data_IF_274753276941
#
_entry.id   IF_274753276941
#
_cell.length_a   1.000
_cell.length_b   1.000
_cell.length_c   1.000
_cell.angle_alpha   90.00
_cell.angle_beta   90.00
_cell.angle_gamma   90.00
#
_symmetry.space_group_name_H-M   'P 1'
#
loop_
_entity.id
_entity.type
_entity.pdbx_description
1 polymer ?
#
# COMPACT_ATOMS: atom_id res chain seq x y z
N UNK A 1 -22.31 -4.49 -19.33
CA UNK A 1 -22.85 -5.18 -20.12
C UNK A 1 -21.80 -5.93 -21.29
N UNK A 2 -20.55 -4.97 -21.83
CA UNK A 2 -19.41 -5.56 -22.96
C UNK A 2 -18.69 -6.81 -22.61
N UNK A 3 -18.31 -6.90 -20.98
CA UNK A 3 -17.52 -7.96 -21.01
C UNK A 3 -17.95 -8.78 -19.74
N UNK A 4 -19.55 -8.84 -19.43
CA UNK A 4 -19.99 -9.73 -18.69
C UNK A 4 -19.66 -9.81 -17.54
N UNK A 5 -18.87 -9.30 -17.08
CA UNK A 5 -18.47 -8.69 -15.60
C UNK A 5 -19.14 -7.60 -14.63
N UNK A 6 -19.47 -8.39 -13.41
CA UNK A 6 -19.44 -7.54 -12.51
C UNK A 6 -18.56 -6.22 -11.81
N UNK A 7 -19.32 -5.14 -11.79
CA UNK A 7 -18.25 -3.67 -11.64
C UNK A 7 -18.91 -3.50 -9.72
N UNK A 8 -17.62 -2.80 -8.97
CA UNK A 8 -18.12 -2.18 -7.49
C UNK A 8 -17.60 -1.08 -8.06
N UNK A 9 -18.34 0.45 -7.48
CA UNK A 9 -18.26 1.38 -7.51
C UNK A 9 -18.17 2.33 -6.55
N UNK A 10 -16.98 3.02 -5.86
CA UNK A 10 -16.90 3.92 -5.19
C UNK A 10 -16.98 5.70 -5.50
N UNK A 11 -18.29 6.13 -4.98
CA UNK A 11 -18.30 7.44 -5.10
C UNK A 11 -17.50 8.61 -3.88
N UNK A 12 -16.70 9.90 -4.39
CA UNK A 12 -16.46 10.55 -3.40
C UNK A 12 -16.17 11.56 -3.77
N UNK A 13 -15.76 12.53 -3.40
CA UNK A 13 -15.50 14.15 -3.66
C UNK A 13 -13.97 14.05 -3.66
N UNK A 14 -13.36 13.09 -3.28
CA UNK A 14 -11.92 13.10 -3.24
C UNK A 14 -11.48 11.50 -3.76
N UNK A 15 -10.39 11.22 -4.30
CA UNK A 15 -9.63 9.81 -4.53
C UNK A 15 -9.62 8.84 -2.91
N UNK A 16 -9.47 9.50 -2.13
CA UNK A 16 -9.60 8.64 -0.70
C UNK A 16 -10.76 7.94 -0.03
N UNK A 17 -11.98 9.51 -0.16
CA UNK A 17 -13.39 8.72 -0.32
C UNK A 17 -13.68 8.00 -1.23
N UNK A 18 -13.83 8.00 -2.40
CA UNK A 18 -13.98 7.07 -3.30
C UNK A 18 -13.51 5.53 -3.29
N UNK A 19 -11.96 5.38 -2.88
CA UNK A 19 -11.51 4.56 -2.27
C UNK A 19 -12.10 3.84 -0.93
N UNK A 20 -12.49 4.53 0.02
CA UNK A 20 -12.76 3.93 0.96
C UNK A 20 -14.28 3.73 0.96
N UNK A 21 -15.18 4.45 0.13
CA UNK A 21 -16.72 3.97 -0.46
C UNK A 21 -16.65 2.58 -1.19
N UNK A 22 -15.81 2.10 -2.13
CA UNK A 22 -15.61 1.52 -2.71
C UNK A 22 -15.26 0.21 -1.64
N UNK A 23 -13.69 0.32 -0.70
CA UNK A 23 -13.80 -0.97 -0.02
C UNK A 23 -14.34 -1.39 1.12
N UNK A 24 -15.13 -0.52 1.88
CA UNK A 24 -16.29 -0.38 3.16
C UNK A 24 -17.58 -0.63 2.94
N UNK A 25 -18.21 -0.22 1.67
CA UNK A 25 -19.42 -0.01 1.77
C UNK A 25 -20.03 -0.78 0.57
N UNK A 26 -19.07 -0.28 -0.95
CA UNK A 26 -19.69 -0.84 -2.29
C UNK A 26 -20.05 -1.82 -2.11
N UNK A 27 -18.94 -2.86 -2.14
CA UNK A 27 -18.53 -4.12 -2.64
C UNK A 27 -19.54 -5.21 -1.62
N UNK A 28 -20.08 -4.45 -0.26
CA UNK A 28 -21.13 -5.01 0.52
C UNK A 28 -22.72 -4.64 0.74
N UNK A 29 -22.56 -3.59 -0.59
CA UNK A 29 -23.70 -3.29 -1.09
C UNK A 29 -24.46 -3.97 -2.43
N UNK A 30 -25.84 -4.34 -2.46
CA UNK A 30 -26.72 -5.58 -3.53
C UNK A 30 -26.41 -4.58 -4.83
N UNK A 31 -26.95 -3.35 -4.66
CA UNK A 31 -26.65 -2.23 -5.62
C UNK A 31 -25.03 -1.77 -6.31
N UNK A 32 -23.74 -2.91 -5.54
CA UNK A 32 -22.49 -2.76 -5.92
C UNK A 32 -21.88 -1.30 -6.01
N UNK A 33 -22.85 -0.17 -5.21
CA UNK A 33 -22.26 1.22 -5.26
C UNK A 33 -22.63 2.08 -3.95
N UNK A 34 -21.22 2.42 -3.26
CA UNK A 34 -21.32 2.71 -2.58
C UNK A 34 -20.33 4.66 -2.28
N UNK A 35 -21.16 5.73 -1.35
CA UNK A 35 -20.75 7.11 -1.65
C UNK A 35 -20.06 7.60 -0.16
N UNK A 36 -18.97 8.13 -0.19
CA UNK A 36 -18.71 9.46 0.54
C UNK A 36 -18.20 10.36 0.31
N UNK A 37 -19.07 11.39 1.03
CA UNK A 37 -18.91 12.72 1.47
C UNK A 37 -18.70 13.35 2.09
N UNK A 38 -18.11 14.85 2.37
CA UNK A 38 -17.81 15.48 3.58
C UNK A 38 -18.79 15.22 4.43
N UNK A 39 -19.99 15.44 4.24
CA UNK A 39 -21.05 15.65 5.07
C UNK A 39 -21.18 14.16 6.07
N UNK A 40 -20.81 12.92 5.41
CA UNK A 40 -21.15 11.86 5.50
C UNK A 40 -19.81 11.13 6.51
N UNK A 41 -18.66 11.54 6.96
CA UNK A 41 -17.06 11.26 7.21
C UNK A 41 -17.23 11.05 8.49
N UNK A 42 -18.53 11.95 9.39
CA UNK A 42 -18.30 11.34 10.76
C UNK A 42 -19.40 9.76 11.32
N UNK A 43 -19.87 9.72 10.14
CA UNK A 43 -21.05 8.50 10.00
C UNK A 43 -20.30 7.57 9.36
N UNK A 44 -19.54 7.73 8.46
CA UNK A 44 -18.81 6.23 7.64
C UNK A 44 -17.43 6.44 7.83
N UNK A 45 -16.61 7.18 8.26
CA UNK A 45 -15.01 7.37 8.67
C UNK A 45 -14.77 7.01 9.75
N UNK A 46 -15.08 7.55 10.88
CA UNK A 46 -15.00 7.64 12.07
C UNK A 46 -15.89 6.53 13.12
N UNK A 47 -16.69 6.29 11.97
CA UNK A 47 -17.21 4.93 12.64
C UNK A 47 -16.48 3.83 12.93
N UNK A 48 -15.34 3.69 11.72
CA UNK A 48 -14.47 2.28 11.42
C UNK A 48 -13.40 2.31 12.88
N UNK A 49 -13.98 1.06 13.54
CA UNK A 49 -13.15 0.49 14.56
C UNK A 49 -11.83 0.22 14.51
N UNK A 50 -11.80 -0.58 13.10
CA UNK A 50 -10.79 -1.25 13.20
C UNK A 50 -9.78 -0.45 12.16
N UNK A 51 -8.38 -0.01 12.37
CA UNK A 51 -8.00 0.71 11.90
C UNK A 51 -7.49 -0.03 10.52
N UNK A 52 -7.29 -1.56 10.32
CA UNK A 52 -6.67 -2.30 9.37
C UNK A 52 -7.46 -2.19 8.03
N UNK A 53 -8.98 -2.23 8.69
CA UNK A 53 -10.17 -1.89 7.19
C UNK A 53 -9.78 -0.90 6.44
N UNK A 54 -8.80 0.02 6.62
CA UNK A 54 -8.34 1.58 5.93
C UNK A 54 -7.24 1.52 5.11
N UNK A 55 -7.93 1.79 4.32
CA UNK A 55 -6.68 1.80 2.82
C UNK A 55 -5.57 2.81 3.57
N UNK A 56 -4.52 2.30 3.28
CA UNK A 56 -3.17 2.86 3.76
C UNK A 56 -2.82 2.40 5.15
N UNK A 57 -3.77 2.09 5.82
CA UNK A 57 -3.37 1.54 7.00
C UNK A 57 -3.20 0.07 7.31
N UNK A 58 -1.93 -0.45 6.85
CA UNK A 58 -1.24 -2.22 7.23
C UNK A 58 -0.98 -2.22 8.74
N UNK A 59 -1.12 -3.53 9.14
CA UNK A 59 -0.97 -4.03 10.53
C UNK A 59 0.15 -3.25 11.27
N UNK A 60 1.57 -3.23 10.91
CA UNK A 60 2.52 -2.26 10.96
C UNK A 60 1.98 -0.96 11.37
N UNK A 61 1.43 -0.07 11.06
CA UNK A 61 0.97 1.05 11.27
C UNK A 61 0.11 0.93 12.62
N UNK A 62 -0.93 0.26 12.24
CA UNK A 62 -2.11 -0.03 12.87
C UNK A 62 -1.43 -0.39 14.51
N UNK A 63 -0.33 -1.01 14.59
CA UNK A 63 0.06 -1.59 16.15
C UNK A 63 1.07 0.24 16.04
N UNK A 64 1.22 1.13 15.63
CA UNK A 64 2.14 2.17 15.95
C UNK A 64 1.10 2.71 16.60
N UNK A 65 -0.14 2.81 15.79
CA UNK A 65 -1.06 4.07 16.12
C UNK A 65 -1.79 3.36 17.48
N UNK A 66 -1.85 2.18 17.50
CA UNK A 66 -2.58 1.82 19.20
C UNK A 66 -1.45 1.83 20.38
N UNK A 67 -0.07 2.07 19.98
CA UNK A 67 1.35 2.43 20.75
C UNK A 67 0.70 4.03 20.93
N UNK A 68 0.02 5.22 20.33
CA UNK A 68 0.25 6.18 20.86
C UNK A 68 -1.30 6.60 20.94
N UNK A 69 -1.90 5.65 21.40
CA UNK A 69 -3.37 5.49 21.80
C UNK A 69 -4.51 5.80 21.12
N UNK A 70 -4.28 5.30 19.73
CA UNK A 70 -4.99 5.73 18.70
C UNK A 70 -5.38 4.21 18.28
N UNK A 71 -6.58 3.71 18.68
CA UNK A 71 -7.77 2.39 18.38
C UNK A 71 -8.22 2.43 17.05
N UNK A 72 -9.09 3.39 16.90
CA UNK A 72 -9.88 3.14 15.41
C UNK A 72 -9.66 4.92 15.10
N UNK A 73 -10.66 5.45 14.04
CA UNK A 73 -10.66 6.62 13.22
C UNK A 73 -11.19 7.63 13.68
N UNK A 74 -11.98 7.95 14.50
CA UNK A 74 -12.29 8.53 15.26
C UNK A 74 -11.47 9.27 16.16
N UNK A 75 -10.37 8.52 17.07
CA UNK A 75 -9.18 8.81 17.79
C UNK A 75 -8.44 9.42 17.02
N UNK A 76 -7.82 8.96 15.76
CA UNK A 76 -7.26 9.59 14.93
C UNK A 76 -7.21 10.97 13.97
N UNK A 77 -8.73 10.75 13.68
CA UNK A 77 -9.28 12.33 13.57
C UNK A 77 -8.62 13.46 14.52
N UNK A 78 -9.46 13.12 15.37
CA UNK A 78 -9.66 14.20 17.16
C UNK A 78 -8.24 14.06 17.72
N UNK A 79 -6.75 13.16 16.94
CA UNK A 79 -5.61 13.83 17.79
C UNK A 79 -5.13 14.95 17.27
N UNK A 80 -4.36 15.53 18.34
CA UNK A 80 -3.15 16.57 17.48
C UNK A 80 -2.28 15.95 16.30
N UNK A 81 -2.87 16.77 15.57
CA UNK A 81 -1.90 16.79 13.63
C UNK A 81 -0.56 17.12 14.19
N UNK A 82 -0.20 17.71 14.84
CA UNK A 82 1.38 17.64 15.51
C UNK A 82 1.97 16.44 16.19
N UNK A 83 1.40 16.38 16.99
CA UNK A 83 2.09 14.99 17.72
C UNK A 83 1.87 14.01 16.87
N UNK A 84 1.08 13.86 15.81
CA UNK A 84 1.01 12.54 14.77
C UNK A 84 2.12 12.71 13.90
N UNK A 85 2.76 13.66 13.45
CA UNK A 85 3.89 14.25 12.50
C UNK A 85 5.00 14.36 13.13
N UNK A 86 5.22 14.54 14.30
CA UNK A 86 6.32 14.51 15.54
C UNK A 86 6.34 13.04 15.38
N UNK A 87 5.59 11.81 15.35
CA UNK A 87 5.63 10.56 15.56
C UNK A 87 5.36 9.85 14.26
N UNK A 88 5.29 9.94 13.89
CA UNK A 88 4.69 9.27 12.37
C UNK A 88 5.72 10.26 10.63
N UNK A 89 5.89 11.36 11.09
CA UNK A 89 6.29 12.51 9.89
C UNK A 89 5.24 12.81 8.95
N UNK A 90 5.43 12.51 7.75
CA UNK A 90 4.35 13.33 6.48
C UNK A 90 3.41 12.19 6.78
N UNK A 91 3.63 11.13 7.22
CA UNK A 91 2.97 10.31 7.08
C UNK A 91 1.66 10.28 8.01
N UNK A 92 2.08 10.77 8.90
CA UNK A 92 1.13 10.92 10.19
C UNK A 92 -0.03 12.22 10.15
N UNK A 93 0.26 13.11 9.24
CA UNK A 93 -0.18 14.45 8.45
C UNK A 93 -1.02 13.58 7.40
N UNK A 94 -0.72 12.93 6.50
CA UNK A 94 -1.87 12.27 5.85
C UNK A 94 -2.74 11.50 6.29
N UNK A 95 -2.54 10.47 7.73
CA UNK A 95 -3.54 9.69 8.29
C UNK A 95 -4.71 10.26 8.70
N UNK A 96 -3.85 11.53 9.39
CA UNK A 96 -4.95 12.64 9.98
C UNK A 96 -5.70 13.34 8.73
N UNK A 97 -5.09 13.61 7.25
CA UNK A 97 -6.21 13.93 6.67
C UNK A 97 -7.21 12.89 5.62
N UNK A 98 -6.70 11.23 6.45
CA UNK A 98 -7.57 10.60 6.02
C UNK A 98 -8.50 10.24 6.47
N UNK A 99 -8.21 10.28 7.33
CA UNK A 99 -9.65 10.49 8.65
C UNK A 99 -10.25 11.41 8.79
N UNK A 100 -10.06 12.82 8.17
CA UNK A 100 -11.39 13.86 7.90
C UNK A 100 -11.65 13.35 6.04
N UNK A 101 -11.17 12.46 5.71
CA UNK A 101 -11.65 12.26 3.99
C UNK A 101 -11.05 13.70 3.36
N UNK A 102 -10.14 14.00 3.62
CA UNK A 102 -9.22 14.42 2.71
C UNK A 102 -8.33 14.21 1.94
N UNK A 103 -8.48 14.11 0.52
CA UNK A 103 -6.83 13.76 -0.14
C UNK A 103 -7.02 14.74 -1.13
N UNK A 104 -5.45 15.45 -1.58
CA UNK A 104 -5.24 16.72 -2.59
C UNK A 104 -4.94 15.94 -3.64
N UNK A 105 -4.89 14.51 -4.08
CA UNK A 105 -4.41 14.27 -5.14
C UNK A 105 -5.19 14.73 -6.33
N UNK A 106 -4.82 15.15 -7.46
CA UNK A 106 -5.55 15.05 -8.64
C UNK A 106 -5.09 14.06 -9.93
N UNK A 107 -6.29 13.28 -10.05
CA UNK A 107 -6.32 11.98 -10.86
C UNK A 107 -6.05 12.19 -12.11
N UNK A 108 -6.00 13.44 -12.74
CA UNK A 108 -5.82 14.27 -13.83
C UNK A 108 -4.39 14.26 -14.54
N UNK A 109 -3.27 14.47 -13.39
CA UNK A 109 -2.21 14.55 -13.20
C UNK A 109 -1.29 13.15 -13.06
N UNK A 110 -0.48 12.63 -14.36
CA UNK A 110 -0.09 11.47 -14.16
C UNK A 110 1.27 11.80 -13.30
N UNK A 111 1.39 10.75 -11.89
CA UNK A 111 2.42 10.83 -11.43
C UNK A 111 3.55 10.89 -12.17
N UNK A 112 4.51 11.67 -12.23
CA UNK A 112 5.68 11.77 -12.90
C UNK A 112 6.71 10.64 -11.61
N UNK A 113 7.09 9.14 -11.89
CA UNK A 113 7.28 8.45 -11.26
C UNK A 113 8.69 8.48 -11.11
N UNK A 114 9.07 9.45 -10.50
CA UNK A 114 10.35 9.58 -9.61
C UNK A 114 11.65 9.89 -9.94
N UNK A 115 11.70 7.79 -9.83
CA UNK A 115 12.68 7.10 -9.63
C UNK A 115 12.18 5.50 -10.09
N UNK A 116 12.41 5.61 -11.50
CA UNK A 116 11.55 4.34 -12.63
C UNK A 116 12.68 3.01 -12.06
N UNK A 117 11.88 2.12 -11.20
CA UNK A 117 13.36 1.40 -11.19
C UNK A 117 12.58 0.06 -12.03
N UNK A 118 13.42 -1.20 -12.55
CA UNK A 118 13.31 -2.33 -13.10
C UNK A 118 13.84 -3.01 -12.40
N UNK A 119 12.84 -4.00 -11.63
CA UNK A 119 13.01 -5.07 -11.17
C UNK A 119 12.61 -6.34 -11.19
N UNK A 120 13.14 -7.81 -10.47
CA UNK A 120 12.65 -8.66 -10.66
C UNK A 120 12.78 -9.59 -9.46
N UNK A 121 12.04 -10.90 -8.99
CA UNK A 121 11.98 -11.33 -8.04
C UNK A 121 11.08 -12.77 -8.35
N UNK A 122 11.83 -13.60 -7.22
CA UNK A 122 11.48 -15.35 -7.36
C UNK A 122 11.21 -15.88 -6.19
N UNK A 123 10.16 -16.20 -5.69
CA UNK A 123 10.11 -17.27 -4.44
C UNK A 123 10.42 -18.81 -5.00
N UNK A 124 11.78 -19.14 -4.63
CA UNK A 124 12.61 -20.71 -4.99
C UNK A 124 11.33 -21.65 -4.07
N UNK A 125 11.25 -22.99 -4.89
CA UNK A 125 10.26 -23.95 -4.53
C UNK A 125 10.69 -24.55 -3.06
N UNK A 126 12.17 -24.38 -2.82
CA UNK A 126 12.47 -24.92 -1.57
C UNK A 126 13.51 -24.27 -1.45
N UNK A 127 14.55 -24.35 -0.43
CA UNK A 127 16.12 -23.94 0.19
C UNK A 127 17.01 -24.33 -0.69
N UNK A 128 17.97 -23.35 -1.34
CA UNK A 128 19.03 -23.77 -2.16
C UNK A 128 20.78 -23.63 -1.36
N UNK A 129 21.22 -24.86 -1.03
CA UNK A 129 22.33 -24.81 -0.37
C UNK A 129 23.39 -24.47 -1.24
N UNK A 130 23.36 -25.10 -2.85
CA UNK A 130 24.46 -25.16 -3.86
C UNK A 130 24.81 -24.14 -4.22
N UNK A 131 25.71 -23.65 -4.54
CA UNK A 131 26.09 -22.42 -4.77
C UNK A 131 26.00 -22.12 -6.23
N UNK A 132 26.18 -22.72 -7.12
CA UNK A 132 25.16 -23.08 -8.55
C UNK A 132 24.16 -22.99 -8.61
N UNK A 133 23.41 -23.55 -7.73
CA UNK A 133 21.92 -23.61 -7.90
C UNK A 133 21.77 -22.04 -7.80
N UNK A 134 22.04 -21.23 -6.74
CA UNK A 134 22.13 -20.03 -6.05
C UNK A 134 22.41 -18.70 -7.37
N UNK A 135 23.58 -19.07 -7.84
CA UNK A 135 24.17 -18.46 -8.93
C UNK A 135 23.26 -18.48 -10.16
N UNK A 136 22.92 -19.42 -10.46
CA UNK A 136 22.12 -19.44 -12.09
C UNK A 136 20.66 -18.89 -11.35
N UNK A 137 19.65 -18.87 -10.97
CA UNK A 137 19.17 -18.31 -10.34
C UNK A 137 18.82 -16.21 -10.59
N UNK A 138 20.30 -16.03 -9.57
CA UNK A 138 20.25 -14.98 -9.52
C UNK A 138 20.60 -14.33 -11.13
N UNK A 139 21.91 -14.84 -12.02
CA UNK A 139 21.86 -15.01 -13.34
C UNK A 139 20.93 -14.77 -13.74
N UNK A 140 19.78 -15.56 -13.72
CA UNK A 140 18.05 -15.76 -14.73
C UNK A 140 17.52 -14.46 -14.59
N UNK A 141 17.35 -14.11 -13.19
CA UNK A 141 16.80 -12.91 -12.75
C UNK A 141 17.70 -11.70 -13.13
N UNK A 142 18.82 -12.22 -13.73
CA UNK A 142 19.54 -10.86 -14.33
C UNK A 142 19.35 -10.32 -15.55
N UNK A 143 19.24 -11.76 -15.88
CA UNK A 143 19.31 -11.50 -17.66
C UNK A 143 17.75 -11.15 -17.83
N UNK A 144 16.82 -11.25 -17.12
CA UNK A 144 15.57 -11.22 -17.69
C UNK A 144 15.26 -9.48 -17.23
N UNK A 145 15.85 -8.47 -15.63
CA UNK A 145 15.85 -7.51 -16.04
C UNK A 145 16.62 -6.98 -16.95
N UNK A 146 18.04 -7.36 -17.40
CA UNK A 146 19.16 -6.74 -18.25
C UNK A 146 18.17 -6.82 -20.06
N UNK A 147 17.32 -7.69 -20.05
CA UNK A 147 16.63 -7.65 -21.48
C UNK A 147 15.35 -6.79 -21.09
N UNK A 148 14.92 -6.43 -20.18
CA UNK A 148 13.70 -5.39 -19.97
C UNK A 148 14.58 -4.23 -20.04
N UNK A 149 15.64 -3.66 -19.80
CA UNK A 149 16.17 -2.46 -19.37
C UNK A 149 16.43 -2.21 -20.90
N UNK A 150 17.35 -2.94 -21.83
CA UNK A 150 17.44 -2.63 -23.19
C UNK A 150 15.84 -2.35 -24.35
N UNK A 151 14.77 -3.54 -23.62
CA UNK A 151 13.61 -3.15 -24.58
C UNK A 151 13.16 -1.91 -24.31
N UNK A 152 13.18 -1.24 -23.18
CA UNK A 152 12.64 0.30 -22.74
C UNK A 152 14.00 1.24 -22.78
N UNK A 153 15.05 0.56 -23.90
CA UNK A 153 15.90 1.88 -23.98
C UNK A 153 17.02 2.84 -22.97
N UNK A 154 16.90 2.23 -21.56
CA UNK A 154 17.35 2.37 -20.40
C UNK A 154 18.87 1.86 -20.11
N UNK A 155 19.40 2.89 -19.07
CA UNK A 155 20.54 2.35 -18.63
C UNK A 155 20.65 2.47 -17.18
N UNK A 156 20.82 1.31 -16.40
CA UNK A 156 21.07 1.33 -15.11
C UNK A 156 22.29 2.19 -14.29
N UNK A 157 22.15 3.62 -13.22
CA UNK A 157 22.54 3.74 -12.66
C UNK A 157 22.94 3.02 -11.04
N UNK A 158 22.14 2.37 -10.60
CA UNK A 158 21.94 1.21 -9.29
C UNK A 158 21.73 0.03 -9.66
N UNK A 159 22.54 -0.78 -8.86
CA UNK A 159 21.79 -2.25 -9.24
C UNK A 159 21.67 -2.72 -7.61
N UNK A 160 20.34 -3.49 -7.10
CA UNK A 160 20.19 -4.02 -6.22
C UNK A 160 19.95 -5.82 -5.91
N UNK A 161 20.86 -6.13 -5.57
CA UNK A 161 19.93 -7.63 -5.16
C UNK A 161 19.79 -7.81 -3.43
N UNK A 162 18.58 -8.24 -3.11
CA UNK A 162 17.98 -8.59 -2.06
C UNK A 162 17.76 -10.41 -1.88
N UNK A 163 19.07 -11.14 -1.21
CA UNK A 163 18.24 -12.45 -1.10
C UNK A 163 17.67 -12.64 0.69
N UNK A 164 16.51 -13.68 0.47
CA UNK A 164 15.51 -13.87 1.58
C UNK A 164 16.66 -15.70 2.35
N UNK A 165 16.71 -15.55 3.47
CA UNK A 165 17.06 -16.88 4.02
C UNK A 165 15.58 -17.71 4.41
N UNK A 166 15.73 -18.64 4.71
CA UNK A 166 14.73 -19.89 5.40
C UNK A 166 14.74 -19.62 6.93
N UNK A 167 13.74 -19.42 7.51
CA UNK A 167 13.55 -19.65 9.09
C UNK A 167 14.67 -20.32 10.20
N UNK A 168 14.91 -21.38 8.98
CA UNK A 168 15.92 -22.35 9.85
C UNK A 168 16.94 -22.07 10.13
N UNK A 169 17.61 -21.46 8.21
CA UNK A 169 19.26 -20.53 8.36
C UNK A 169 19.10 -19.00 9.33
N UNK A 170 17.70 -18.64 9.78
CA UNK A 170 18.06 -17.83 10.21
C UNK A 170 18.47 -17.40 11.85
N UNK A 171 18.47 -18.75 12.19
CA UNK A 171 18.48 -19.01 14.38
C UNK A 171 19.75 -19.55 13.83
N UNK A 172 20.89 -20.13 12.92
CA UNK A 172 21.55 -20.43 12.82
C UNK A 172 22.68 -19.59 12.91
N UNK A 173 22.33 -18.26 12.52
CA UNK A 173 23.09 -17.62 12.23
C UNK A 173 23.21 -16.45 12.81
N UNK A 174 22.86 -16.44 14.54
CA UNK A 174 21.72 -15.60 15.36
C UNK A 174 23.51 -14.95 16.47
#
# INVERSE_FOLDING_TARGET
QKLGLYTTVGIGDNPVQAKLALDLYAKHNHELIGEIHYETVPDKIWSITELTAVWGIGPRMAKRLNRLHIHNMYELAHTNPYLLKQQLGIIGSQLFATAWGIDRAQVTEPTKVKEASLGNSQVLPRDYFNQVEIETVIKEIGEQVAARLRHHHKLAGCLSLSIGFSYAAAEADG
#
